data_IF_167689374323
#
_entry.id   IF_167689374323
#
_cell.length_a   1.000
_cell.length_b   1.000
_cell.length_c   1.000
_cell.angle_alpha   90.00
_cell.angle_beta   90.00
_cell.angle_gamma   90.00
#
_symmetry.space_group_name_H-M   'P 1'
#
loop_
_entity.id
_entity.type
_entity.pdbx_description
1 polymer ?
#
# COMPACT_ATOMS: atom_id res chain seq x y z
N UNK A 1 -57.92 64.81 15.36
CA UNK A 1 -57.64 66.10 14.62
C UNK A 1 -56.40 66.12 14.45
N UNK A 2 -56.15 67.43 13.72
CA UNK A 2 -54.77 67.90 13.17
C UNK A 2 -53.64 68.24 14.03
N UNK A 3 -52.52 67.87 13.92
CA UNK A 3 -51.40 69.19 13.65
C UNK A 3 -49.99 68.31 14.04
N UNK A 4 -49.04 68.22 13.06
CA UNK A 4 -47.75 69.02 12.47
C UNK A 4 -46.58 69.25 13.27
N UNK A 5 -45.43 68.76 12.83
CA UNK A 5 -44.24 69.28 13.36
C UNK A 5 -43.33 68.51 13.24
N UNK A 6 -42.60 68.08 12.53
CA UNK A 6 -41.45 69.03 11.61
C UNK A 6 -40.71 68.36 10.41
N UNK A 7 -40.32 69.37 9.50
CA UNK A 7 -39.82 69.01 8.21
C UNK A 7 -38.02 69.35 8.49
N UNK A 8 -36.79 68.78 8.69
CA UNK A 8 -35.54 69.09 7.95
C UNK A 8 -34.57 67.90 7.46
N UNK A 9 -35.32 67.63 6.13
CA UNK A 9 -33.76 67.96 4.76
C UNK A 9 -33.07 65.61 5.10
N UNK A 10 -33.81 65.01 4.22
CA UNK A 10 -33.37 64.12 3.52
C UNK A 10 -33.25 64.05 2.16
N UNK A 11 -32.88 64.68 1.22
CA UNK A 11 -32.57 64.46 0.37
C UNK A 11 -31.12 64.79 -0.23
N UNK A 12 -30.38 63.92 -0.50
CA UNK A 12 -29.64 63.50 -1.95
C UNK A 12 -29.26 62.28 -2.10
N UNK A 13 -29.94 61.70 -3.30
CA UNK A 13 -29.50 60.61 -3.76
C UNK A 13 -28.03 60.61 -4.87
N UNK A 14 -27.87 59.28 -4.79
CA UNK A 14 -26.72 59.14 -5.75
C UNK A 14 -25.54 59.74 -5.54
N UNK A 15 -24.71 58.52 -5.44
CA UNK A 15 -23.04 57.84 -6.58
C UNK A 15 -22.09 58.21 -5.10
N UNK A 16 -22.06 56.64 -4.52
CA UNK A 16 -20.94 56.55 -4.21
C UNK A 16 -21.23 54.63 -3.69
N UNK A 17 -21.66 53.80 -4.79
CA UNK A 17 -20.91 52.53 -4.85
C UNK A 17 -19.48 52.58 -5.24
N UNK A 18 -18.34 51.93 -4.92
CA UNK A 18 -16.88 52.05 -5.20
C UNK A 18 -16.44 52.77 -3.27
N UNK A 19 -15.83 51.62 -2.69
CA UNK A 19 -14.87 51.51 -1.91
C UNK A 19 -15.34 51.08 -0.53
N UNK A 20 -16.33 50.62 -0.79
CA UNK A 20 -16.02 49.71 0.98
C UNK A 20 -16.35 48.26 0.53
N UNK A 21 -15.86 48.07 -0.47
CA UNK A 21 -16.03 46.45 -0.86
C UNK A 21 -14.39 45.95 -1.07
N UNK A 22 -13.35 46.63 -0.33
CA UNK A 22 -11.81 46.18 -0.60
C UNK A 22 -10.95 46.58 0.51
N UNK A 23 -12.08 46.36 1.89
CA UNK A 23 -11.13 46.08 3.18
C UNK A 23 -11.75 44.57 3.82
N UNK A 24 -12.73 44.33 3.44
CA UNK A 24 -13.43 42.88 4.38
C UNK A 24 -12.56 41.66 3.76
N UNK A 25 -12.36 41.68 2.28
CA UNK A 25 -11.78 40.45 1.83
C UNK A 25 -10.59 40.72 1.40
N UNK A 26 -9.56 41.61 1.98
CA UNK A 26 -8.22 41.71 2.66
C UNK A 26 -7.70 40.85 4.05
N UNK A 27 -8.86 41.53 4.81
CA UNK A 27 -8.45 41.02 6.41
C UNK A 27 -8.88 39.56 6.30
N UNK A 28 -10.10 39.06 5.40
CA UNK A 28 -10.28 37.73 5.73
C UNK A 28 -9.09 36.63 5.16
N UNK A 29 -9.08 37.23 3.62
CA UNK A 29 -7.80 36.50 3.10
C UNK A 29 -6.35 36.29 3.59
N UNK A 30 -6.31 37.28 4.65
CA UNK A 30 -5.02 37.32 5.47
C UNK A 30 -4.80 36.27 6.93
N UNK A 31 -6.24 36.30 7.43
CA UNK A 31 -6.51 35.85 8.07
C UNK A 31 -6.87 34.35 7.97
N UNK A 32 -7.33 33.78 7.10
CA UNK A 32 -7.03 32.24 6.57
C UNK A 32 -6.04 32.14 6.10
N UNK A 33 -5.31 32.31 5.24
CA UNK A 33 -4.33 32.55 4.68
C UNK A 33 -2.89 32.27 5.84
N UNK A 34 -3.03 33.31 7.09
CA UNK A 34 -2.15 33.16 8.08
C UNK A 34 -2.58 31.83 8.93
N UNK A 35 -4.03 31.38 8.92
CA UNK A 35 -4.35 29.93 9.90
C UNK A 35 -3.95 29.14 9.46
N UNK A 36 -4.17 28.67 7.91
CA UNK A 36 -3.81 28.09 7.11
C UNK A 36 -2.15 27.77 6.76
N UNK A 37 -1.21 28.62 6.64
CA UNK A 37 0.46 28.56 7.18
C UNK A 37 0.89 28.48 8.60
N UNK A 38 0.26 28.96 9.41
CA UNK A 38 0.33 28.33 10.90
C UNK A 38 0.01 27.03 11.15
N UNK A 39 -1.13 26.40 10.51
CA UNK A 39 -1.23 25.51 11.03
C UNK A 39 -0.55 24.52 10.15
N UNK A 40 0.13 24.67 8.93
CA UNK A 40 0.73 24.40 8.39
C UNK A 40 2.30 23.96 8.86
N UNK A 41 2.79 25.03 9.15
CA UNK A 41 4.12 25.15 10.04
C UNK A 41 3.92 24.67 11.55
N UNK A 42 2.77 24.46 12.83
CA UNK A 42 2.87 24.03 13.40
C UNK A 42 2.56 22.57 13.58
N UNK A 43 2.09 21.48 12.32
CA UNK A 43 1.95 20.30 11.71
C UNK A 43 3.29 20.06 11.13
N UNK A 44 3.73 20.60 10.65
CA UNK A 44 5.67 20.32 9.87
C UNK A 44 6.57 20.41 10.96
N UNK A 45 6.36 21.51 12.37
CA UNK A 45 7.25 21.31 13.39
C UNK A 45 6.86 20.32 14.28
N UNK A 46 4.96 19.69 14.26
CA UNK A 46 4.71 18.62 15.17
C UNK A 46 5.35 17.34 14.56
N UNK A 47 5.59 17.21 13.46
CA UNK A 47 6.13 16.17 12.53
C UNK A 47 7.52 16.28 12.52
N UNK A 48 8.24 17.14 12.40
CA UNK A 48 9.88 17.22 12.50
C UNK A 48 10.07 17.10 14.30
N UNK A 49 9.34 17.24 15.35
CA UNK A 49 9.71 16.55 16.40
C UNK A 49 9.14 15.12 16.99
N UNK A 50 7.90 14.97 15.60
CA UNK A 50 7.46 13.29 16.05
C UNK A 50 9.09 12.56 15.40
N UNK A 51 9.78 12.93 13.76
CA UNK A 51 10.55 12.75 13.36
C UNK A 51 12.05 12.24 14.45
N UNK A 52 12.42 13.33 15.18
CA UNK A 52 13.47 13.23 16.08
C UNK A 52 13.17 11.80 16.87
N UNK A 53 11.79 11.55 17.22
CA UNK A 53 11.37 10.41 18.09
C UNK A 53 12.16 9.25 18.00
N UNK A 54 11.75 8.76 16.36
CA UNK A 54 12.18 7.70 15.59
C UNK A 54 13.62 7.32 15.21
N UNK A 55 14.37 8.19 15.39
CA UNK A 55 15.81 8.21 15.25
C UNK A 55 15.99 8.05 13.82
N UNK A 56 15.14 9.00 13.25
CA UNK A 56 15.17 9.73 11.33
C UNK A 56 16.13 10.82 11.69
N UNK A 57 17.58 10.62 10.92
CA UNK A 57 18.48 11.85 11.36
C UNK A 57 19.55 11.78 9.79
N UNK A 58 18.75 11.17 8.76
CA UNK A 58 19.67 11.67 7.51
C UNK A 58 19.01 12.05 6.14
N UNK A 59 19.65 13.28 5.82
CA UNK A 59 19.24 13.83 4.64
C UNK A 59 19.79 13.36 3.87
N UNK A 60 19.47 12.71 2.06
CA UNK A 60 19.82 12.31 1.44
C UNK A 60 18.99 10.78 1.36
N UNK A 61 19.15 10.49 -0.19
CA UNK A 61 18.94 8.65 -0.41
C UNK A 61 19.82 8.19 0.75
N UNK A 62 19.02 7.12 1.52
CA UNK A 62 19.54 5.94 2.60
C UNK A 62 20.53 4.91 1.76
N UNK A 63 21.17 5.60 1.26
CA UNK A 63 22.01 4.28 0.65
C UNK A 63 22.61 3.28 1.24
N UNK A 64 22.75 1.59 0.99
CA UNK A 64 22.93 0.65 1.96
C UNK A 64 22.23 0.62 3.44
N UNK A 65 21.46 1.29 3.41
CA UNK A 65 20.00 1.35 4.60
C UNK A 65 18.74 0.40 3.89
N UNK A 66 18.32 0.65 3.14
CA UNK A 66 17.52 -0.08 2.03
C UNK A 66 17.89 -1.12 0.55
N UNK A 67 17.34 -1.79 -0.06
CA UNK A 67 17.71 -2.55 -0.86
C UNK A 67 17.89 -1.75 -1.93
N UNK A 68 18.95 -2.19 -2.95
CA UNK A 68 20.08 -1.66 -3.58
C UNK A 68 19.34 -2.29 -5.21
N UNK A 69 18.07 -2.59 -5.04
CA UNK A 69 16.53 -2.75 -5.76
C UNK A 69 15.61 -1.92 -5.91
N UNK A 70 16.01 -0.74 -4.93
CA UNK A 70 15.00 -0.12 -4.60
C UNK A 70 15.91 1.07 -5.44
N UNK A 71 15.48 1.53 -6.88
CA UNK A 71 15.51 2.88 -7.38
C UNK A 71 16.16 3.90 -6.26
N UNK A 72 17.02 4.78 -6.42
CA UNK A 72 16.90 6.13 -5.59
C UNK A 72 15.52 7.08 -6.30
N UNK A 73 14.72 7.93 -5.39
CA UNK A 73 14.00 8.61 -5.93
C UNK A 73 14.72 10.11 -6.33
N UNK A 74 14.60 10.34 -7.32
CA UNK A 74 15.58 11.58 -8.00
C UNK A 74 14.88 12.97 -7.69
N UNK A 75 13.28 12.65 -7.96
CA UNK A 75 12.93 13.93 -7.69
C UNK A 75 12.75 14.27 -6.60
N UNK A 76 12.41 15.47 -6.18
CA UNK A 76 12.72 16.43 -4.98
C UNK A 76 13.80 15.92 -4.29
N UNK A 77 13.21 15.95 -2.48
CA UNK A 77 14.65 16.16 -1.40
C UNK A 77 13.92 15.13 -0.63
N UNK A 78 15.42 14.57 -0.55
CA UNK A 78 15.05 13.58 0.91
C UNK A 78 15.38 14.11 2.05
N UNK A 79 14.81 14.35 3.00
CA UNK A 79 14.72 14.99 3.92
C UNK A 79 14.52 14.42 5.03
N UNK A 80 14.77 13.66 5.21
CA UNK A 80 14.45 12.08 6.65
C UNK A 80 13.83 11.05 5.96
N UNK A 81 15.20 9.75 6.34
CA UNK A 81 14.65 8.47 6.66
C UNK A 81 15.15 8.02 7.87
N UNK A 82 14.75 6.71 8.05
CA UNK A 82 14.79 5.74 9.50
C UNK A 82 13.67 4.64 9.60
N UNK A 83 14.72 3.65 10.52
CA UNK A 83 13.56 2.25 10.42
C UNK A 83 14.57 1.40 10.65
N UNK A 84 14.36 0.36 10.35
CA UNK A 84 14.73 -0.84 10.64
C UNK A 84 14.97 -1.61 8.99
N UNK A 85 16.07 -2.71 8.93
CA UNK A 85 16.03 -3.72 7.72
C UNK A 85 14.84 -4.02 7.16
N UNK A 86 13.76 -4.50 8.09
CA UNK A 86 12.59 -4.98 7.15
C UNK A 86 11.65 -3.80 7.75
N UNK A 87 12.05 -2.94 8.11
CA UNK A 87 10.68 -1.89 8.04
C UNK A 87 11.19 -0.86 7.81
N UNK A 88 11.35 0.50 6.91
CA UNK A 88 12.26 1.59 6.81
C UNK A 88 11.47 2.81 6.15
N UNK A 89 11.44 4.24 6.36
CA UNK A 89 10.32 4.77 6.11
C UNK A 89 11.53 5.65 5.88
N UNK A 90 11.12 6.40 4.36
CA UNK A 90 11.84 7.64 3.49
C UNK A 90 10.45 8.54 3.29
N UNK A 91 11.23 9.61 3.73
CA UNK A 91 10.52 10.95 3.84
C UNK A 91 11.04 12.21 2.77
N UNK A 92 10.01 12.72 1.24
CA UNK A 92 10.54 13.24 0.24
C UNK A 92 9.59 14.20 0.36
N UNK A 93 10.55 15.60 0.46
CA UNK A 93 9.78 16.77 -0.01
C UNK A 93 9.66 16.91 -2.18
N UNK A 94 8.51 16.81 -2.41
CA UNK A 94 7.88 16.91 -3.57
C UNK A 94 6.47 16.84 -3.74
N UNK A 95 6.32 16.35 -5.35
CA UNK A 95 4.63 16.06 -5.67
C UNK A 95 4.39 15.33 -6.23
N UNK A 96 3.16 15.66 -6.42
CA UNK A 96 2.48 14.50 -7.17
C UNK A 96 2.68 13.65 -8.75
N UNK A 97 3.12 15.02 -9.48
CA UNK A 97 3.39 14.34 -10.29
C UNK A 97 4.17 13.87 -10.63
N UNK A 98 5.53 14.03 -9.85
CA UNK A 98 6.71 13.50 -9.93
C UNK A 98 6.49 12.35 -9.18
N UNK A 99 6.18 11.63 -8.42
CA UNK A 99 5.50 10.52 -7.76
C UNK A 99 5.40 9.67 -8.71
N UNK A 100 4.29 10.27 -9.78
CA UNK A 100 3.72 9.22 -10.68
C UNK A 100 4.97 8.66 -11.78
N UNK A 101 5.67 10.08 -12.12
CA UNK A 101 7.32 9.43 -12.95
C UNK A 101 8.06 8.55 -12.25
N UNK A 102 8.59 8.13 -11.01
CA UNK A 102 9.08 7.47 -10.65
C UNK A 102 7.84 5.94 -10.46
N UNK A 103 6.91 6.43 -10.36
CA UNK A 103 5.95 4.94 -10.27
C UNK A 103 6.45 4.17 -11.70
N UNK A 104 6.49 5.16 -12.80
CA UNK A 104 6.31 4.26 -13.99
C UNK A 104 7.67 3.82 -14.26
N UNK A 105 8.26 4.16 -13.52
CA UNK A 105 10.18 4.27 -13.90
C UNK A 105 10.12 2.71 -12.57
N UNK A 106 9.50 2.36 -11.88
CA UNK A 106 9.34 1.54 -11.54
C UNK A 106 8.57 0.26 -12.24
N UNK A 107 7.64 0.26 -13.06
CA UNK A 107 7.27 -0.44 -13.59
C UNK A 107 8.13 -0.71 -15.12
N UNK A 108 8.85 0.29 -15.24
CA UNK A 108 9.70 0.12 -16.79
C UNK A 108 11.14 -0.67 -15.89
N UNK A 109 11.35 -0.98 -14.38
CA UNK A 109 12.32 -1.95 -13.97
C UNK A 109 11.56 -3.32 -13.51
N UNK A 110 9.92 -3.73 -14.11
CA UNK A 110 9.65 -5.05 -13.43
C UNK A 110 9.04 -4.87 -12.48
N UNK A 111 8.78 -3.47 -11.79
CA UNK A 111 8.17 -3.88 -10.64
C UNK A 111 6.73 -3.92 -10.59
N UNK A 112 6.05 -4.94 -9.83
CA UNK A 112 4.66 -4.53 -10.16
C UNK A 112 3.95 -3.18 -9.26
N UNK A 113 3.13 -2.44 -9.83
CA UNK A 113 2.95 -1.14 -9.57
C UNK A 113 1.43 -1.05 -9.47
N UNK A 114 0.56 -0.79 -8.29
CA UNK A 114 -0.62 -0.09 -8.23
C UNK A 114 -0.79 1.32 -7.74
N UNK A 115 -1.40 1.66 -9.18
CA UNK A 115 -1.74 3.07 -8.68
C UNK A 115 -2.97 3.98 -8.42
N UNK A 116 -2.80 3.53 -6.81
CA UNK A 116 -3.74 4.14 -6.39
C UNK A 116 -3.85 5.47 -5.76
N UNK A 117 -4.68 6.30 -5.68
CA UNK A 117 -4.97 7.63 -5.62
C UNK A 117 -4.31 8.13 -5.18
N UNK A 118 -4.45 7.95 -3.58
CA UNK A 118 -4.33 8.20 -2.54
C UNK A 118 -3.04 6.78 -1.34
N UNK A 119 -2.55 6.32 -1.62
CA UNK A 119 -2.22 5.24 -1.11
C UNK A 119 -1.33 4.25 -2.36
N UNK A 120 -0.96 4.72 -3.37
CA UNK A 120 0.29 3.49 -4.75
C UNK A 120 1.03 2.86 -3.80
N UNK A 121 1.50 1.67 -4.34
CA UNK A 121 2.05 0.59 -3.63
C UNK A 121 3.01 -0.23 -5.19
N UNK A 122 4.25 -0.16 -4.70
CA UNK A 122 5.39 -1.22 -5.69
C UNK A 122 5.73 -2.61 -5.04
N UNK A 123 5.95 -3.92 -5.80
CA UNK A 123 6.82 -5.04 -4.99
C UNK A 123 7.12 -5.23 -6.43
N UNK A 124 8.85 -5.86 -5.60
CA UNK A 124 9.05 -6.87 -6.40
C UNK A 124 9.61 -8.00 -5.46
N UNK A 125 9.68 -8.39 -5.74
CA UNK A 125 10.09 -10.18 -4.91
C UNK A 125 9.39 -9.67 -3.76
N UNK A 126 10.42 -10.20 -2.12
CA UNK A 126 9.57 -9.60 -0.85
C UNK A 126 9.91 -8.33 -0.91
N UNK A 127 9.78 -7.40 -1.80
CA UNK A 127 9.86 -5.87 -1.49
C UNK A 127 8.73 -5.49 -1.62
N UNK A 128 8.09 -4.55 -0.77
CA UNK A 128 7.07 -3.94 -1.01
C UNK A 128 7.39 -2.45 -0.78
N UNK A 129 6.81 -1.09 -1.62
CA UNK A 129 6.95 0.53 -1.37
C UNK A 129 5.40 0.57 -1.31
N UNK A 130 5.14 1.59 -0.27
CA UNK A 130 3.68 2.17 -0.12
C UNK A 130 4.04 3.65 -0.13
N UNK A 131 3.39 3.99 -0.66
CA UNK A 131 3.39 5.87 -1.29
C UNK A 131 2.45 6.32 -0.28
N UNK A 132 2.58 7.61 -0.02
CA UNK A 132 1.37 7.94 1.21
C UNK A 132 2.44 9.71 1.39
N UNK A 133 1.04 10.52 0.73
CA UNK A 133 1.49 11.93 1.28
C UNK A 133 0.83 12.35 2.20
N UNK A 134 1.44 12.83 3.32
CA UNK A 134 1.25 13.42 4.65
C UNK A 134 1.14 14.77 4.86
N UNK A 135 1.55 15.44 3.75
CA UNK A 135 0.62 16.70 3.53
C UNK A 135 0.88 16.68 1.43
N UNK A 136 0.57 18.44 1.10
CA UNK A 136 0.63 18.97 -0.15
C UNK A 136 1.81 18.09 -0.57
N UNK A 137 3.16 18.17 -0.19
CA UNK A 137 4.29 18.49 -0.90
C UNK A 137 5.01 17.47 0.03
N UNK A 138 4.67 16.86 1.33
CA UNK A 138 5.58 15.67 2.04
C UNK A 138 5.03 14.42 1.37
N UNK A 139 5.68 13.53 0.98
CA UNK A 139 5.92 12.30 0.91
C UNK A 139 6.53 11.18 1.72
N UNK A 140 6.07 10.47 2.16
CA UNK A 140 5.72 9.50 2.95
C UNK A 140 6.63 8.15 2.05
N UNK A 141 7.60 7.20 2.10
CA UNK A 141 7.74 6.34 1.08
C UNK A 141 8.16 5.60 2.42
N UNK A 142 6.88 4.09 2.92
CA UNK A 142 7.53 3.18 3.87
C UNK A 142 8.04 1.96 2.38
N UNK A 143 8.99 1.35 3.20
CA UNK A 143 9.66 0.44 2.67
C UNK A 143 9.61 -0.96 3.77
N UNK A 144 9.04 -2.19 3.31
CA UNK A 144 8.84 -3.90 3.89
C UNK A 144 9.62 -4.44 2.97
N UNK A 145 10.69 -5.13 3.74
CA UNK A 145 11.53 -6.62 3.20
C UNK A 145 10.73 -7.78 4.35
N UNK A 146 10.17 -8.28 3.77
CA UNK A 146 9.42 -9.52 4.00
C UNK A 146 10.57 -10.50 4.42
N UNK A 147 10.73 -11.36 5.49
CA UNK A 147 11.64 -12.62 5.08
C UNK A 147 10.97 -14.49 4.37
N UNK A 148 11.92 -13.76 3.47
CA UNK A 148 11.55 -15.36 2.57
C UNK A 148 11.68 -16.60 3.10
N UNK A 149 10.15 -17.42 3.03
CA UNK A 149 9.83 -18.31 3.48
C UNK A 149 10.58 -19.55 3.07
N UNK A 150 10.56 -20.87 4.03
CA UNK A 150 11.12 -22.11 3.20
C UNK A 150 10.08 -22.79 3.25
N UNK A 151 10.21 -23.69 1.64
CA UNK A 151 9.08 -24.87 1.42
C UNK A 151 9.25 -25.95 3.26
N UNK A 152 7.65 -25.65 3.61
CA UNK A 152 8.24 -26.92 5.03
C UNK A 152 7.74 -28.25 4.30
N UNK A 153 8.44 -29.42 3.75
CA UNK A 153 8.49 -30.50 3.45
C UNK A 153 8.05 -31.42 4.24
N UNK A 154 8.43 -31.35 5.77
CA UNK A 154 8.19 -32.11 6.59
C UNK A 154 6.54 -32.41 7.45
N UNK A 155 5.83 -30.91 6.87
CA UNK A 155 4.49 -30.31 7.58
C UNK A 155 3.53 -30.91 6.50
N UNK A 156 3.79 -30.16 5.33
CA UNK A 156 3.32 -30.70 4.15
C UNK A 156 2.88 -31.75 3.17
N UNK A 157 1.34 -31.72 2.84
CA UNK A 157 1.05 -33.20 2.70
C UNK A 157 2.08 -33.61 1.12
N UNK A 158 2.27 -34.64 1.23
CA UNK A 158 2.90 -35.42 0.21
C UNK A 158 2.65 -34.83 -1.49
N UNK A 159 1.78 -34.94 -1.78
CA UNK A 159 0.99 -34.47 -2.98
C UNK A 159 0.74 -33.03 -3.23
N UNK A 160 1.51 -32.29 -2.46
CA UNK A 160 1.26 -30.85 -2.57
C UNK A 160 2.82 -30.51 -2.43
N UNK A 161 2.97 -29.96 -3.89
CA UNK A 161 4.48 -29.49 -3.89
C UNK A 161 4.20 -27.99 -4.38
N UNK A 162 5.15 -27.38 -4.57
CA UNK A 162 5.78 -26.05 -5.26
C UNK A 162 6.03 -26.20 -6.34
N UNK A 163 5.16 -24.76 -7.12
CA UNK A 163 5.80 -24.41 -8.11
C UNK A 163 7.43 -24.55 -8.86
N UNK A 164 7.70 -24.62 -10.11
CA UNK A 164 9.11 -24.59 -10.32
C UNK A 164 9.37 -23.60 -10.46
N UNK A 165 9.03 -22.14 -10.84
CA UNK A 165 9.04 -21.26 -10.97
C UNK A 165 8.40 -19.85 -10.11
N UNK A 166 8.94 -18.84 -10.35
CA UNK A 166 8.98 -18.04 -9.30
C UNK A 166 9.55 -17.85 -7.84
N UNK A 167 9.43 -17.28 -7.00
CA UNK A 167 10.16 -16.60 -5.50
C UNK A 167 8.96 -17.23 -4.71
N UNK A 168 9.03 -18.19 -3.70
CA UNK A 168 8.57 -18.43 -2.60
C UNK A 168 8.47 -17.26 -1.35
N UNK A 169 7.44 -16.66 -1.36
CA UNK A 169 7.51 -15.61 -0.45
C UNK A 169 7.16 -15.89 1.31
N UNK A 170 6.41 -17.42 0.93
CA UNK A 170 6.30 -17.58 2.48
C UNK A 170 4.71 -19.36 2.19
N UNK A 171 4.70 -20.09 3.42
CA UNK A 171 3.79 -20.87 3.44
C UNK A 171 3.29 -20.62 4.61
N UNK A 172 1.93 -20.85 4.91
CA UNK A 172 0.91 -20.58 6.02
C UNK A 172 0.37 -21.92 6.40
N UNK A 173 0.52 -22.65 7.36
CA UNK A 173 -0.45 -23.55 7.39
C UNK A 173 -1.04 -23.59 8.95
N UNK A 174 -2.70 -23.30 8.73
CA UNK A 174 -3.34 -22.92 9.24
C UNK A 174 -3.92 -23.94 10.00
N UNK A 175 -4.62 -24.50 11.12
CA UNK A 175 -5.56 -24.92 11.74
C UNK A 175 -7.10 -24.24 11.94
N UNK A 176 -7.89 -24.68 11.62
CA UNK A 176 -9.47 -23.97 11.55
C UNK A 176 -10.19 -24.40 12.30
N UNK A 177 -10.05 -25.85 12.97
CA UNK A 177 -10.57 -25.60 14.29
C UNK A 177 -9.50 -26.88 15.25
N UNK A 178 -9.80 -27.11 16.15
CA UNK A 178 -9.03 -27.78 17.48
C UNK A 178 -8.85 -28.89 17.32
N UNK A 179 -9.80 -29.31 16.56
CA UNK A 179 -10.06 -31.09 16.24
C UNK A 179 -9.20 -31.85 15.19
N UNK A 180 -8.60 -30.91 14.37
CA UNK A 180 -7.58 -31.77 12.98
C UNK A 180 -8.48 -31.71 11.89
N UNK A 181 -10.07 -31.14 11.83
CA UNK A 181 -10.81 -31.74 11.06
C UNK A 181 -10.25 -30.90 9.73
N UNK A 182 -10.00 -29.55 9.82
CA UNK A 182 -10.19 -28.47 8.67
C UNK A 182 -8.61 -27.78 8.45
N UNK A 183 -7.72 -27.52 7.85
CA UNK A 183 -6.73 -26.36 7.14
C UNK A 183 -6.74 -25.74 6.18
N UNK A 184 -6.32 -24.88 6.70
CA UNK A 184 -6.08 -23.74 5.34
C UNK A 184 -4.38 -24.06 5.48
N UNK A 185 -3.93 -24.21 4.16
CA UNK A 185 -2.69 -23.57 3.85
C UNK A 185 -2.61 -22.47 3.16
N UNK A 186 -2.06 -21.29 3.17
CA UNK A 186 -1.75 -20.12 1.81
C UNK A 186 -0.08 -20.48 1.54
N UNK A 187 -0.06 -20.52 0.12
CA UNK A 187 1.48 -20.69 -0.27
C UNK A 187 1.59 -19.40 -1.53
N UNK A 188 2.44 -18.69 -1.24
CA UNK A 188 2.44 -17.31 -1.56
C UNK A 188 3.81 -17.23 -2.59
N UNK A 189 3.58 -16.73 -3.99
CA UNK A 189 5.01 -16.71 -4.94
C UNK A 189 4.90 -15.44 -6.08
N UNK A 190 5.77 -14.66 -5.68
CA UNK A 190 5.99 -13.73 -6.38
C UNK A 190 6.49 -14.05 -7.87
N UNK A 191 6.66 -13.56 -9.02
CA UNK A 191 6.82 -13.65 -10.26
C UNK A 191 6.47 -14.79 -11.29
N UNK A 192 5.06 -15.45 -10.76
CA UNK A 192 4.55 -16.51 -11.26
C UNK A 192 3.79 -15.91 -12.39
N UNK A 193 3.68 -15.75 -14.09
CA UNK A 193 2.93 -15.58 -14.83
C UNK A 193 1.98 -15.91 -15.08
N UNK A 194 0.17 -15.95 -15.61
CA UNK A 194 -0.99 -16.68 -15.53
C UNK A 194 -0.63 -18.38 -16.01
N UNK A 195 0.13 -17.66 -17.19
CA UNK A 195 0.66 -18.85 -17.72
C UNK A 195 1.46 -20.44 -16.81
N UNK A 196 2.09 -19.90 -15.97
CA UNK A 196 2.76 -20.77 -14.95
C UNK A 196 2.11 -21.52 -14.05
N UNK A 197 1.01 -20.53 -13.13
CA UNK A 197 0.00 -20.96 -12.43
C UNK A 197 -1.15 -22.19 -12.99
N UNK A 198 -1.38 -21.42 -14.16
CA UNK A 198 -2.17 -22.90 -15.24
C UNK A 198 -1.71 -23.72 -15.51
N UNK A 199 0.00 -23.62 -15.84
CA UNK A 199 0.69 -24.78 -15.99
C UNK A 199 0.57 -25.80 -14.83
N UNK A 200 1.05 -24.78 -13.68
CA UNK A 200 1.14 -25.79 -12.11
C UNK A 200 -0.11 -26.68 -11.93
N UNK A 201 -1.50 -25.98 -12.26
CA UNK A 201 -2.63 -26.47 -11.70
C UNK A 201 -3.04 -27.86 -13.24
N UNK A 202 -2.63 -28.03 -13.70
CA UNK A 202 -3.32 -28.89 -14.91
C UNK A 202 -1.87 -29.96 -14.30
N UNK A 203 -0.54 -29.23 -13.81
CA UNK A 203 -0.06 -30.53 -13.48
C UNK A 203 -0.49 -31.78 -12.52
N UNK A 204 -1.44 -31.24 -11.58
CA UNK A 204 -2.29 -31.68 -10.56
C UNK A 204 -3.44 -32.87 -11.42
N UNK A 205 -3.87 -32.13 -12.57
CA UNK A 205 -4.74 -32.63 -13.21
C UNK A 205 -4.29 -33.98 -13.99
N UNK A 206 -3.09 -34.08 -14.73
CA UNK A 206 -2.10 -34.80 -15.03
C UNK A 206 -1.94 -35.73 -14.21
N UNK A 207 -1.80 -35.58 -12.95
CA UNK A 207 -1.85 -36.73 -11.60
C UNK A 207 -3.00 -36.90 -10.92
N UNK A 208 -4.23 -37.31 -11.70
CA UNK A 208 -5.07 -37.95 -11.28
C UNK A 208 -6.18 -36.72 -10.28
N UNK A 209 -5.99 -35.52 -10.20
CA UNK A 209 -6.62 -34.60 -9.61
C UNK A 209 -7.46 -34.24 -10.31
N UNK A 210 -8.88 -34.05 -9.98
CA UNK A 210 -9.87 -33.39 -10.88
C UNK A 210 -10.14 -32.28 -11.05
N UNK A 211 -10.78 -31.72 -11.96
CA UNK A 211 -10.50 -29.95 -11.83
C UNK A 211 -10.19 -29.45 -13.14
N UNK A 212 -9.34 -28.16 -12.97
CA UNK A 212 -9.07 -27.37 -14.17
C UNK A 212 -8.12 -26.33 -13.90
N UNK A 213 -7.61 -25.60 -14.49
CA UNK A 213 -7.01 -24.34 -14.89
C UNK A 213 -7.09 -23.22 -13.62
N UNK A 214 -8.19 -23.16 -12.52
CA UNK A 214 -8.67 -22.41 -11.67
C UNK A 214 -8.74 -23.38 -10.68
N UNK A 215 -9.28 -24.27 -10.36
CA UNK A 215 -9.50 -25.27 -9.07
C UNK A 215 -9.11 -26.79 -9.77
N UNK A 216 -8.78 -27.40 -8.52
CA UNK A 216 -8.21 -28.87 -8.48
C UNK A 216 -8.68 -29.73 -7.05
N UNK A 217 -9.06 -30.73 -7.36
CA UNK A 217 -9.30 -31.25 -5.80
C UNK A 217 -9.19 -32.45 -6.18
N UNK A 218 -8.77 -33.26 -4.56
CA UNK A 218 -8.36 -34.83 -4.78
C UNK A 218 -8.83 -35.51 -3.57
N UNK A 219 -9.26 -36.62 -3.28
CA UNK A 219 -8.93 -37.22 -1.98
C UNK A 219 -7.30 -37.79 -1.83
N UNK A 220 -6.78 -36.64 -0.40
CA UNK A 220 -5.48 -37.51 -0.06
C UNK A 220 -5.29 -37.88 1.26
N UNK A 221 -4.38 -38.94 1.23
CA UNK A 221 -3.68 -39.35 2.85
C UNK A 221 -2.69 -38.29 3.60
N UNK A 222 -3.17 -37.63 4.76
CA UNK A 222 -1.96 -36.43 5.81
C UNK A 222 -2.79 -36.69 6.88
N UNK A 223 -1.38 -36.99 7.81
CA UNK A 223 -1.88 -37.00 9.12
C UNK A 223 -2.00 -37.78 9.43
N UNK A 224 -2.26 -39.30 8.82
CA UNK A 224 -2.73 -40.32 9.42
C UNK A 224 -4.50 -40.43 9.48
N UNK A 225 -5.13 -39.37 8.39
CA UNK A 225 -6.44 -39.54 8.16
C UNK A 225 -6.47 -38.90 6.41
N UNK A 226 -7.91 -38.94 6.02
CA UNK A 226 -7.98 -38.89 4.66
C UNK A 226 -8.46 -37.45 4.59
N UNK A 227 -8.18 -36.48 3.85
CA UNK A 227 -8.67 -35.36 3.48
C UNK A 227 -9.42 -35.06 2.07
N UNK A 228 -11.02 -34.47 1.98
CA UNK A 228 -10.98 -33.59 0.52
C UNK A 228 -10.04 -32.45 0.50
N UNK A 229 -9.05 -32.51 -0.22
CA UNK A 229 -7.92 -31.61 -0.42
C UNK A 229 -8.76 -30.50 -1.74
N UNK A 230 -8.59 -29.09 -2.00
CA UNK A 230 -8.79 -28.77 -2.92
C UNK A 230 -7.31 -27.72 -3.22
N UNK A 231 -7.18 -26.56 -4.38
CA UNK A 231 -5.97 -25.69 -4.47
C UNK A 231 -6.60 -24.77 -5.14
N UNK A 232 -6.90 -23.47 -5.41
CA UNK A 232 -7.03 -22.84 -5.94
C UNK A 232 -6.22 -21.51 -5.82
N UNK A 233 -5.70 -20.54 -6.80
CA UNK A 233 -4.69 -19.69 -7.04
C UNK A 233 -5.98 -17.84 -6.68
N UNK A 234 -5.11 -17.18 -6.18
CA UNK A 234 -5.73 -15.84 -5.97
C UNK A 234 -4.65 -14.85 -6.02
N UNK A 235 -4.87 -14.22 -6.67
CA UNK A 235 -3.74 -12.94 -7.33
C UNK A 235 -3.85 -11.53 -6.57
N UNK A 236 -3.11 -10.97 -5.91
CA UNK A 236 -3.12 -9.93 -4.72
C UNK A 236 -1.68 -9.05 -4.98
N UNK A 237 -1.75 -8.02 -5.79
CA UNK A 237 -0.45 -7.21 -5.23
C UNK A 237 0.68 -7.47 -6.44
N UNK A 238 0.30 -8.74 -7.38
CA UNK A 238 1.70 -9.18 -7.86
C UNK A 238 2.14 -10.31 -7.88
N UNK A 239 1.40 -10.67 -6.63
CA UNK A 239 1.56 -12.20 -5.96
C UNK A 239 0.23 -12.83 -6.10
N UNK A 240 1.14 -14.17 -6.03
CA UNK A 240 -0.23 -15.53 -6.28
C UNK A 240 -0.26 -16.29 -5.34
N UNK A 241 -1.37 -16.49 -4.49
CA UNK A 241 -1.36 -17.11 -3.32
C UNK A 241 -1.95 -18.40 -3.63
N UNK A 242 -1.58 -19.41 -3.32
CA UNK A 242 -2.15 -21.12 -3.46
C UNK A 242 -3.11 -20.82 -2.24
N UNK A 243 -4.49 -20.98 -2.54
CA UNK A 243 -5.36 -21.69 -1.34
C UNK A 243 -5.55 -22.84 -1.40
N UNK A 244 -5.35 -23.99 -0.32
CA UNK A 244 -5.10 -24.88 -0.27
C UNK A 244 -5.81 -25.33 1.24
N UNK A 245 -7.32 -26.11 0.83
CA UNK A 245 -8.29 -26.25 1.67
C UNK A 245 -8.26 -27.61 2.14
N UNK A 246 -7.95 -28.23 3.24
CA UNK A 246 -8.27 -29.53 3.78
C UNK A 246 -9.32 -29.85 4.18
N UNK A 247 -10.50 -30.56 4.32
CA UNK A 247 -11.49 -31.21 5.04
C UNK A 247 -11.36 -32.70 5.26
N UNK A 248 -11.30 -33.15 6.45
CA UNK A 248 -11.33 -34.30 6.63
C UNK A 248 -12.54 -34.64 6.51
N UNK A 249 -12.46 -36.29 5.69
CA UNK A 249 -13.56 -37.15 5.14
C UNK A 249 -13.89 -38.06 6.47
N UNK A 250 -15.27 -38.46 7.05
CA UNK A 250 -15.48 -39.11 7.76
C UNK A 250 -15.05 -40.79 7.81
#
# INVERSE_FOLDING_TARGET
>A
MKKQGGLLILRLMFVALLVLGSYASALAAEKESALSTNISGELDKAFEKALQGYGMTVEGWPEGKVSSEIPPYQWGTVVNSGGTEEEYTILVETNREELQKYLTGLEELEWYVEHDRDYPSARLGNIELHFKFNSKTMLQISVYVQELGEWPADEMPAEITRPEKGLLLGVDILHMDDEGNQYFISIDYDGLEEQDVTEYLLQYVELGWRGDEYMVFKDIEWNGAMFEASIEPYYDMGTVSFSVNLFRKP
#
